data_IF_596280170509
#
_entry.id   IF_596280170509
#
_cell.length_a   1.000
_cell.length_b   1.000
_cell.length_c   1.000
_cell.angle_alpha   90.00
_cell.angle_beta   90.00
_cell.angle_gamma   90.00
#
_symmetry.space_group_name_H-M   'P 1'
#
loop_
_entity.id
_entity.type
_entity.pdbx_description
1 polymer ?
#
# COMPACT_ATOMS: atom_id res chain seq x y z
N UNK A 1 5.06 -13.59 15.15
CA UNK A 1 4.49 -14.20 14.08
C UNK A 1 5.43 -14.64 13.33
N UNK A 2 5.72 -16.22 13.25
CA UNK A 2 6.81 -16.49 12.03
C UNK A 2 5.83 -16.63 10.53
N UNK A 3 6.42 -15.28 9.92
CA UNK A 3 5.67 -15.18 8.63
C UNK A 3 6.26 -15.93 7.56
N UNK A 4 5.40 -16.60 6.68
CA UNK A 4 6.33 -16.97 5.00
C UNK A 4 6.48 -15.95 4.06
N UNK A 5 7.46 -15.47 4.25
CA UNK A 5 7.75 -14.57 3.54
C UNK A 5 8.35 -15.07 1.29
N UNK A 6 8.48 -16.44 1.64
CA UNK A 6 8.78 -16.94 0.22
C UNK A 6 7.60 -16.71 -0.61
N UNK A 7 8.39 -16.40 -1.83
CA UNK A 7 7.68 -15.30 -3.04
C UNK A 7 7.60 -14.12 -3.08
N UNK A 8 7.76 -13.33 -1.83
CA UNK A 8 7.69 -11.88 -0.92
C UNK A 8 8.79 -10.99 -1.65
N UNK A 9 8.63 -10.11 -2.29
CA UNK A 9 10.00 -9.57 -2.62
C UNK A 9 10.62 -8.78 -1.43
N UNK A 10 11.73 -8.70 -1.03
CA UNK A 10 12.11 -7.89 -0.08
C UNK A 10 12.15 -6.05 0.14
N UNK A 11 12.16 -5.93 -1.18
CA UNK A 11 11.98 -4.32 -1.84
C UNK A 11 10.36 -3.68 -0.69
N UNK A 12 9.22 -5.14 -1.08
CA UNK A 12 8.06 -4.34 -0.17
C UNK A 12 8.16 -4.33 1.27
N UNK A 13 9.30 -5.22 1.97
CA UNK A 13 9.78 -4.99 3.13
C UNK A 13 10.51 -3.72 3.74
N UNK A 14 11.57 -3.39 2.59
CA UNK A 14 12.30 -1.94 2.94
C UNK A 14 11.29 -1.08 3.10
N UNK A 15 10.14 -1.01 2.01
CA UNK A 15 9.48 0.03 1.71
C UNK A 15 8.36 0.15 3.17
N UNK A 16 7.58 -0.75 3.48
CA UNK A 16 7.18 -0.72 5.21
C UNK A 16 7.75 0.01 5.77
N UNK A 17 8.93 -0.94 6.06
CA UNK A 17 9.98 -0.84 7.25
C UNK A 17 10.70 0.82 7.34
N UNK A 18 10.63 1.50 6.69
CA UNK A 18 10.66 2.67 6.30
C UNK A 18 9.76 3.36 6.90
N UNK A 19 8.49 3.60 6.23
CA UNK A 19 7.08 4.07 6.69
C UNK A 19 7.18 3.82 8.26
N UNK A 20 7.60 2.85 8.62
CA UNK A 20 7.05 2.55 9.83
C UNK A 20 8.36 3.21 11.06
N UNK A 21 9.72 3.00 10.89
CA UNK A 21 10.57 4.06 11.16
C UNK A 21 10.59 5.28 11.02
N UNK A 22 9.87 6.14 9.97
CA UNK A 22 9.26 7.30 10.33
C UNK A 22 8.34 7.68 11.68
N UNK A 23 7.57 6.85 11.30
CA UNK A 23 6.05 6.74 12.26
C UNK A 23 6.31 6.64 13.77
N UNK A 24 7.63 6.05 14.13
CA UNK A 24 8.20 6.02 15.58
C UNK A 24 9.44 7.21 15.65
N UNK A 25 9.56 8.09 14.54
CA UNK A 25 10.80 9.21 14.90
C UNK A 25 9.81 10.20 15.77
N UNK A 26 11.19 11.25 16.53
CA UNK A 26 10.41 12.41 17.18
C UNK A 26 9.43 13.47 16.38
N UNK A 27 9.88 13.50 14.98
CA UNK A 27 9.07 14.23 14.19
C UNK A 27 8.67 13.52 12.90
N UNK A 28 7.73 12.52 12.86
CA UNK A 28 7.18 11.65 11.68
C UNK A 28 6.81 12.58 10.75
N UNK A 29 7.29 12.91 9.06
CA UNK A 29 7.46 12.84 7.89
C UNK A 29 5.96 13.02 7.49
N UNK A 30 6.23 11.31 7.25
CA UNK A 30 4.82 10.29 6.85
C UNK A 30 3.58 10.02 7.85
N UNK A 31 4.22 9.85 9.10
CA UNK A 31 3.10 9.25 10.10
C UNK A 31 2.68 8.14 9.38
N UNK A 32 3.09 7.25 9.28
CA UNK A 32 2.47 5.43 8.74
C UNK A 32 1.97 4.73 10.12
N UNK A 33 1.42 5.18 11.09
CA UNK A 33 1.01 4.16 12.25
C UNK A 33 0.51 2.81 12.11
N UNK A 34 -0.04 2.63 10.95
CA UNK A 34 -0.40 1.04 10.82
C UNK A 34 1.29 0.26 10.12
N UNK A 35 1.91 1.14 9.22
CA UNK A 35 3.09 0.38 8.53
C UNK A 35 4.26 -0.23 10.11
N UNK A 36 3.92 0.68 11.14
CA UNK A 36 4.98 0.55 12.71
C UNK A 36 3.74 -0.29 13.11
N UNK A 37 2.71 -0.46 13.21
CA UNK A 37 2.22 -2.00 13.76
C UNK A 37 2.23 -2.84 13.16
N UNK A 38 1.82 -3.03 11.86
CA UNK A 38 2.52 -4.83 11.19
C UNK A 38 3.80 -4.46 11.23
N UNK A 39 4.92 -3.69 11.09
CA UNK A 39 6.28 -4.28 11.31
C UNK A 39 6.56 -4.79 12.72
N UNK A 40 5.58 -4.15 13.66
CA UNK A 40 5.99 -4.70 15.28
C UNK A 40 5.17 -6.12 15.45
N UNK A 41 4.14 -6.80 14.48
CA UNK A 41 3.63 -8.19 14.03
C UNK A 41 4.92 -9.11 13.76
N UNK A 42 6.04 -8.43 12.54
CA UNK A 42 6.27 -9.67 12.11
C UNK A 42 7.99 -10.20 12.72
N UNK A 43 8.06 -11.09 12.96
CA UNK A 43 8.97 -11.92 13.07
C UNK A 43 10.40 -12.12 12.16
N UNK A 44 11.08 -10.60 12.10
CA UNK A 44 11.56 -10.57 11.13
C UNK A 44 13.09 -9.70 10.98
N UNK A 45 13.80 -10.12 11.09
CA UNK A 45 15.42 -8.96 11.67
C UNK A 45 15.23 -7.85 10.11
N UNK A 46 15.11 -6.49 10.34
CA UNK A 46 14.85 -5.89 9.95
C UNK A 46 16.29 -4.78 9.52
N UNK A 47 17.09 -4.95 10.53
CA UNK A 47 18.55 -4.64 10.71
C UNK A 47 18.87 -4.48 9.50
N UNK A 48 19.32 -5.30 8.33
CA UNK A 48 19.62 -5.08 7.45
C UNK A 48 19.03 -3.75 6.41
N UNK A 49 18.22 -3.29 6.51
CA UNK A 49 17.65 -1.88 6.09
C UNK A 49 18.24 -0.90 6.55
N UNK A 50 18.68 -0.96 8.08
CA UNK A 50 19.05 0.21 8.33
C UNK A 50 19.87 1.03 7.57
N UNK A 51 20.86 0.21 6.44
CA UNK A 51 22.09 0.56 5.71
C UNK A 51 21.64 1.46 4.40
N UNK A 52 20.26 1.48 3.94
CA UNK A 52 19.30 1.74 2.67
C UNK A 52 19.57 3.36 2.75
N UNK A 53 19.65 3.89 4.40
CA UNK A 53 19.31 5.12 4.65
C UNK A 53 19.05 6.33 3.08
N UNK A 54 19.73 6.30 2.19
CA UNK A 54 19.09 7.19 1.06
C UNK A 54 18.20 7.05 0.33
N UNK A 55 17.37 5.51 0.07
CA UNK A 55 16.46 5.48 -0.40
C UNK A 55 15.11 5.72 0.90
N UNK A 56 15.56 6.06 2.16
CA UNK A 56 14.97 6.62 3.16
C UNK A 56 13.82 7.66 2.71
N UNK A 57 14.59 9.10 2.80
CA UNK A 57 13.52 9.90 2.02
C UNK A 57 12.84 10.05 1.10
N UNK A 58 13.78 9.20 0.03
CA UNK A 58 12.89 9.08 -1.24
C UNK A 58 11.49 8.31 -1.07
N UNK A 59 11.41 7.06 -0.31
CA UNK A 59 10.53 6.71 -0.16
C UNK A 59 9.35 7.40 0.71
N UNK A 60 9.96 7.75 1.64
CA UNK A 60 8.41 8.96 2.35
C UNK A 60 8.54 10.39 1.33
N UNK A 61 9.21 10.71 0.87
CA UNK A 61 8.75 11.84 -0.04
C UNK A 61 7.83 11.39 -1.05
N UNK A 62 8.16 10.22 -1.96
CA UNK A 62 6.92 9.62 -3.15
C UNK A 62 5.29 9.71 -2.42
N UNK A 63 5.82 8.58 -1.24
CA UNK A 63 4.14 8.26 -0.54
C UNK A 63 3.65 9.37 -0.05
N UNK A 64 4.01 10.79 0.44
CA UNK A 64 3.22 11.61 0.36
C UNK A 64 2.87 12.48 -0.27
N UNK A 65 3.79 12.42 -1.35
CA UNK A 65 3.10 13.47 -2.63
C UNK A 65 2.08 12.72 -3.55
N UNK A 66 2.08 11.65 -3.22
CA UNK A 66 1.24 10.33 -3.97
C UNK A 66 -0.15 9.99 -2.71
N UNK A 67 0.00 10.33 -1.34
CA UNK A 67 -1.62 10.80 -0.93
C UNK A 67 -1.47 12.10 -1.18
N UNK A 68 -1.05 12.76 -1.09
CA UNK A 68 -2.04 14.47 -1.42
C UNK A 68 -2.39 14.36 -2.58
N UNK A 69 -1.98 13.36 -3.94
CA UNK A 69 -2.72 13.61 -5.20
C UNK A 69 -3.92 12.88 -4.70
N UNK A 70 -3.90 11.86 -4.48
CA UNK A 70 -4.95 10.82 -3.98
C UNK A 70 -5.98 12.15 -3.41
N UNK A 71 -5.41 12.41 -2.70
CA UNK A 71 -6.34 13.01 -1.64
C UNK A 71 -7.44 14.02 -2.50
N UNK A 72 -6.41 14.73 -3.18
CA UNK A 72 -6.60 15.51 -4.42
C UNK A 72 -8.10 15.18 -5.29
N UNK A 73 -7.56 13.82 -5.72
CA UNK A 73 -8.37 13.26 -6.72
C UNK A 73 -9.85 12.90 -5.88
N UNK A 74 -9.58 12.58 -4.51
CA UNK A 74 -10.64 12.63 -4.00
C UNK A 74 -11.98 13.79 -3.95
N UNK A 75 -10.99 14.71 -2.63
CA UNK A 75 -12.01 15.99 -2.74
C UNK A 75 -12.58 16.22 -4.27
N UNK A 76 -12.30 16.30 -5.24
CA UNK A 76 -12.32 16.69 -6.32
C UNK A 76 -13.74 15.58 -7.21
N UNK A 77 -13.62 14.88 -6.47
CA UNK A 77 -15.03 13.04 -7.01
C UNK A 77 -14.55 12.62 -5.55
N UNK A 78 -15.90 13.10 -4.90
CA UNK A 78 -16.59 12.67 -3.75
C UNK A 78 -17.32 10.59 -4.07
N UNK A 79 -16.72 10.05 -3.16
CA UNK A 79 -17.05 8.55 -3.05
C UNK A 79 -16.71 7.84 -4.39
N UNK A 80 -15.61 8.66 -5.07
CA UNK A 80 -14.83 7.74 -6.48
C UNK A 80 -14.35 6.56 -5.80
N UNK A 81 -13.44 5.30 -6.74
CA UNK A 81 -13.23 3.95 -6.92
C UNK A 81 -11.41 4.34 -6.84
N UNK A 82 -11.10 3.74 -6.00
CA UNK A 82 -9.37 3.80 -6.27
C UNK A 82 -9.01 2.56 -6.65
N UNK A 83 -7.85 1.75 -7.65
CA UNK A 83 -7.74 0.94 -7.99
C UNK A 83 -5.89 0.62 -7.71
N UNK A 84 -5.33 0.61 -6.60
CA UNK A 84 -3.63 0.12 -6.22
C UNK A 84 -3.41 -1.25 -6.71
N UNK A 85 -2.64 -0.36 -7.82
CA UNK A 85 -2.02 -2.04 -8.55
C UNK A 85 -0.44 -1.84 -8.17
N UNK A 86 -0.27 -3.18 -7.74
CA UNK A 86 0.88 -3.95 -7.05
C UNK A 86 0.95 -3.10 -5.95
N UNK A 87 0.05 -3.31 -4.93
CA UNK A 87 -0.11 -2.74 -3.30
C UNK A 87 0.83 -2.90 -2.32
N UNK A 88 1.51 -4.69 -2.90
CA UNK A 88 1.99 -4.76 -1.57
C UNK A 88 1.35 -4.85 -0.07
N UNK A 89 2.57 -4.02 0.90
CA UNK A 89 2.07 -3.95 2.44
C UNK A 89 1.89 -2.43 2.04
N UNK A 90 1.19 -1.25 1.48
CA UNK A 90 0.66 -0.19 1.34
C UNK A 90 -0.58 0.06 2.31
N UNK A 91 0.09 0.73 2.91
CA UNK A 91 -1.58 1.25 4.11
C UNK A 91 -1.95 2.30 3.51
N UNK A 92 -1.90 2.68 2.36
CA UNK A 92 -2.21 4.52 2.51
C UNK A 92 -3.94 4.44 2.06
N UNK A 93 -4.57 3.50 2.38
CA UNK A 93 -6.10 3.59 2.50
C UNK A 93 -6.28 4.46 3.82
N UNK A 94 -5.64 3.58 4.76
CA UNK A 94 -5.33 4.08 6.60
C UNK A 94 -5.20 5.68 6.39
N UNK A 95 -4.20 6.02 5.78
CA UNK A 95 -3.81 7.26 5.79
C UNK A 95 -4.58 8.31 4.98
N UNK A 96 -5.40 8.02 3.69
CA UNK A 96 -6.32 9.23 3.18
C UNK A 96 -7.52 8.69 3.04
N UNK A 97 -8.04 7.66 3.52
CA UNK A 97 -9.66 7.31 3.79
C UNK A 97 -10.88 8.85 3.84
N UNK A 98 -11.55 9.03 3.53
CA UNK A 98 -12.45 9.92 3.33
C UNK A 98 -13.90 9.77 4.26
N UNK A 99 -14.46 8.64 4.55
CA UNK A 99 -15.21 7.70 4.55
C UNK A 99 -16.14 7.23 3.47
N UNK A 100 -15.75 7.63 2.21
CA UNK A 100 -16.72 7.45 0.49
C UNK A 100 -15.81 6.73 0.19
N UNK A 101 -14.48 6.65 -0.11
CA UNK A 101 -13.70 6.17 -1.33
C UNK A 101 -14.32 4.67 -1.07
N UNK A 102 -14.05 4.20 -2.39
CA UNK A 102 -14.10 2.36 -2.36
C UNK A 102 -12.79 2.50 -3.06
N UNK A 103 -11.92 1.41 -2.35
CA UNK A 103 -10.43 0.83 -2.49
C UNK A 103 -10.51 -0.58 -2.95
N UNK A 104 -9.67 -0.64 -3.92
CA UNK A 104 -8.96 -2.36 -4.36
C UNK A 104 -7.98 -2.09 -4.52
N UNK A 105 -7.56 -3.46 -3.59
CA UNK A 105 -5.90 -3.57 -3.78
C UNK A 105 -5.62 -4.85 -4.30
N UNK A 106 -4.78 -4.30 -5.75
CA UNK A 106 -4.81 -5.70 -6.62
C UNK A 106 -2.83 -5.46 -6.54
N UNK A 107 -2.58 -6.96 -6.07
CA UNK A 107 -1.30 -7.72 -6.20
C UNK A 107 -1.03 -9.13 -6.35
N UNK A 108 -0.20 -9.94 -6.69
CA UNK A 108 0.29 -11.65 -6.77
C UNK A 108 -0.83 -12.24 -5.66
N UNK A 109 -0.94 -13.34 -5.63
CA UNK A 109 -1.84 -14.22 -4.78
C UNK A 109 -1.27 -14.14 -3.29
N UNK A 110 0.27 -14.41 -3.60
CA UNK A 110 1.12 -14.50 -2.21
C UNK A 110 1.12 -13.24 -1.81
N UNK A 111 1.25 -11.94 -2.21
CA UNK A 111 1.28 -10.72 -1.72
C UNK A 111 0.15 -10.54 -1.26
N UNK A 112 -1.30 -11.10 -1.92
CA UNK A 112 -2.72 -10.32 -1.22
C UNK A 112 -2.76 -11.38 -0.11
N UNK A 113 -2.16 -12.92 0.16
CA UNK A 113 -2.61 -13.16 1.06
C UNK A 113 -1.81 -13.01 2.63
N UNK A 114 -0.66 -12.48 2.09
CA UNK A 114 -0.04 -11.83 3.48
C UNK A 114 -0.34 -10.96 3.77
N UNK A 115 -0.85 -9.97 3.00
CA UNK A 115 -1.61 -8.43 3.47
C UNK A 115 -2.47 -8.72 3.96
N UNK A 116 -3.67 -9.95 3.32
CA UNK A 116 -5.08 -10.00 4.33
C UNK A 116 -4.59 -10.22 6.02
N UNK A 117 -2.94 -10.69 6.71
CA UNK A 117 -2.95 -11.13 7.69
C UNK A 117 -3.16 -9.64 8.77
N UNK A 118 -2.93 -8.89 8.01
CA UNK A 118 -2.63 -7.49 8.66
C UNK A 118 -3.62 -6.29 8.18
N UNK A 119 -3.98 -6.49 7.27
CA UNK A 119 -5.32 -5.42 6.65
C UNK A 119 -6.12 -5.97 6.05
N UNK A 120 -7.15 -6.07 7.51
CA UNK A 120 -8.78 -6.61 6.96
C UNK A 120 -9.27 -6.19 5.78
N UNK A 121 -9.88 -6.72 4.79
CA UNK A 121 -10.55 -5.94 3.88
C UNK A 121 -12.13 -5.34 4.94
N UNK A 122 -13.04 -4.63 4.00
CA UNK A 122 -14.11 -3.74 4.59
C UNK A 122 -15.41 -3.23 3.76
N UNK A 123 -16.57 -3.45 3.67
CA UNK A 123 -17.04 -2.50 3.12
C UNK A 123 -16.45 -2.04 1.77
N UNK A 124 -15.52 -1.15 1.94
CA UNK A 124 -14.84 -0.70 1.53
C UNK A 124 -13.43 -0.67 0.23
N UNK A 125 -12.95 -1.50 1.55
CA UNK A 125 -11.98 -1.93 0.96
C UNK A 125 -11.90 -3.35 0.42
N UNK A 126 -11.44 -4.08 -0.49
CA UNK A 126 -11.85 -5.26 -1.12
C UNK A 126 -9.86 -5.17 -2.13
N UNK A 127 -9.18 -6.43 -1.54
CA UNK A 127 -8.37 -7.09 -2.43
C UNK A 127 -8.69 -8.05 -3.43
N UNK A 128 -7.89 -7.97 -4.47
CA UNK A 128 -8.01 -8.81 -5.69
C UNK A 128 -6.75 -9.06 -6.04
N UNK A 129 -6.59 -11.04 -5.83
CA UNK A 129 -5.59 -11.49 -5.91
C UNK A 129 -5.57 -11.67 -7.75
N UNK A 130 -4.30 -11.10 -8.31
CA UNK A 130 -4.43 -11.77 -9.58
C UNK A 130 -3.04 -10.40 -10.12
N UNK A 131 -2.87 -10.69 -11.50
CA UNK A 131 -1.50 -10.26 -12.16
C UNK A 131 -2.22 -8.55 -12.38
N UNK A 132 -1.47 -7.65 -12.79
CA UNK A 132 -1.80 -6.50 -12.91
C UNK A 132 -1.59 -6.64 -14.66
N UNK A 133 -1.23 -7.15 -15.14
CA UNK A 133 -0.98 -7.24 -16.31
C UNK A 133 -2.67 -8.42 -17.14
N UNK A 134 -3.76 -9.34 -16.62
CA UNK A 134 -4.22 -9.62 -16.56
C UNK A 134 -5.14 -8.53 -16.53
N UNK A 135 -5.98 -8.33 -17.43
CA UNK A 135 -7.06 -7.20 -17.83
C UNK A 135 -7.97 -7.76 -16.94
N UNK A 136 -8.44 -9.07 -16.20
CA UNK A 136 -9.76 -10.01 -16.22
C UNK A 136 -9.94 -9.48 -14.75
N UNK A 137 -8.72 -8.18 -14.03
CA UNK A 137 -9.24 -7.89 -12.75
C UNK A 137 -9.76 -6.89 -12.94
N UNK A 138 -9.96 -5.65 -14.06
CA UNK A 138 -11.38 -4.80 -14.28
C UNK A 138 -12.60 -5.24 -14.05
N UNK A 139 -12.83 -6.51 -14.13
CA UNK A 139 -14.48 -6.75 -13.97
C UNK A 139 -14.74 -6.78 -12.81
N UNK A 140 -13.57 -7.24 -12.13
CA UNK A 140 -14.18 -7.64 -10.15
C UNK A 140 -13.91 -6.13 -9.42
N UNK A 141 -13.74 -4.83 -10.31
CA UNK A 141 -13.76 -3.40 -9.53
C UNK A 141 -15.29 -2.31 -10.09
N UNK A 142 -16.11 -2.71 -9.29
CA UNK A 142 -17.63 -2.27 -8.95
C UNK A 142 -17.49 -0.69 -9.34
N UNK A 143 -17.52 -0.13 -10.56
CA UNK A 143 -17.60 1.29 -10.59
C UNK A 143 -18.75 1.97 -10.38
N UNK A 144 -19.89 1.42 -10.81
CA UNK A 144 -21.18 2.04 -10.87
C UNK A 144 -21.43 3.76 -11.30
N UNK A 145 -20.58 3.80 -12.57
CA UNK A 145 -20.61 5.00 -12.72
C UNK A 145 -19.44 6.04 -12.08
N UNK A 146 -19.10 6.05 -11.15
CA UNK A 146 -17.88 6.52 -10.61
C UNK A 146 -16.89 6.98 -11.05
N UNK A 147 -16.31 8.16 -10.27
CA UNK A 147 -15.07 8.39 -11.26
C UNK A 147 -13.56 7.35 -10.96
N UNK A 148 -13.14 6.95 -11.26
CA UNK A 148 -11.99 6.01 -11.51
C UNK A 148 -10.39 6.95 -11.37
N UNK A 149 -9.26 6.15 -9.88
CA UNK A 149 -8.35 6.19 -9.96
C UNK A 149 -7.23 5.14 -10.21
N UNK A 150 -6.76 5.03 -10.41
CA UNK A 150 -5.32 3.80 -11.31
C UNK A 150 -4.03 4.11 -10.12
N UNK A 151 -4.25 3.63 -9.28
CA UNK A 151 -2.48 4.08 -8.85
C UNK A 151 -1.60 3.23 -8.73
N UNK A 152 -0.09 3.18 -9.34
CA UNK A 152 0.67 2.11 -9.42
C UNK A 152 2.43 2.94 -8.87
N UNK A 153 2.80 2.39 -7.91
CA UNK A 153 4.03 2.67 -7.18
C UNK A 153 4.93 1.80 -6.74
N UNK A 154 6.07 1.93 -7.35
CA UNK A 154 7.04 0.95 -7.28
C UNK A 154 7.11 -0.25 -8.03
N UNK A 155 6.02 -0.18 -8.98
CA UNK A 155 5.72 -1.86 -9.79
C UNK A 155 6.19 -1.86 -11.45
N UNK A 156 6.29 -0.69 -12.26
CA UNK A 156 6.27 -0.80 -13.39
C UNK A 156 7.83 -0.24 -13.83
N UNK A 157 8.75 -0.39 -12.95
CA UNK A 157 10.36 -0.34 -12.75
C UNK A 157 10.92 -1.44 -13.04
N UNK A 158 9.70 -2.55 -13.01
CA UNK A 158 10.65 -4.10 -12.74
C UNK A 158 10.02 -4.75 -14.09
N UNK A 159 9.51 -4.21 -15.29
CA UNK A 159 9.27 -4.54 -16.71
C UNK A 159 10.04 -3.99 -17.98
#
# INVERSE_FOLDING_TARGET
MKIDLSGVSETLLVTLYMRAKDAKSNHPFLNDRKAAEIISCMDYDFSAFDRVWMSYYGVLARAKLMDCEVRRFMADNPGCVVVSVGCGLDTRFDRVDDGQVRWYDLDVPEVIDLRKQFLAESERVTCISGSAFDPSWTEKVEREGRRLLILSEGVMMYW
#
